data_IF_434400574817
#
_entry.id   IF_434400574817
#
_cell.length_a   1.000
_cell.length_b   1.000
_cell.length_c   1.000
_cell.angle_alpha   90.00
_cell.angle_beta   90.00
_cell.angle_gamma   90.00
#
_symmetry.space_group_name_H-M   'P 1'
#
loop_
_entity.id
_entity.type
_entity.pdbx_description
1 polymer ?
#
# COMPACT_ATOMS: atom_id res chain seq x y z
N UNK A 1 13.68 52.08 3.07
CA UNK A 1 14.84 50.81 3.25
C UNK A 1 14.37 49.26 4.04
N UNK A 2 13.48 49.96 5.32
CA UNK A 2 13.55 48.92 5.97
C UNK A 2 12.49 48.12 5.31
N UNK A 3 10.95 48.39 4.72
CA UNK A 3 10.42 47.50 3.88
C UNK A 3 10.71 46.50 2.67
N UNK A 4 12.24 47.12 2.11
CA UNK A 4 13.16 46.05 1.33
C UNK A 4 13.26 44.29 2.23
N UNK A 5 13.60 44.95 3.12
CA UNK A 5 13.97 44.19 4.02
C UNK A 5 13.17 43.18 4.69
N UNK A 6 11.72 43.69 5.06
CA UNK A 6 11.01 42.45 5.52
C UNK A 6 10.44 41.91 4.27
N UNK A 7 10.56 42.40 3.08
CA UNK A 7 9.74 41.88 1.62
C UNK A 7 10.67 40.58 1.23
N UNK A 8 11.73 41.09 1.39
CA UNK A 8 13.15 39.91 1.13
C UNK A 8 13.35 38.63 1.90
N UNK A 9 13.24 38.96 3.16
CA UNK A 9 12.56 37.70 4.13
C UNK A 9 11.29 36.90 3.95
N UNK A 10 10.47 38.18 3.99
CA UNK A 10 9.27 37.16 3.13
C UNK A 10 9.37 36.11 2.47
N UNK A 11 9.73 36.97 1.25
CA UNK A 11 10.10 36.16 0.01
C UNK A 11 10.67 34.55 0.37
N UNK A 12 11.93 35.04 1.28
CA UNK A 12 12.89 33.40 1.30
C UNK A 12 12.49 32.59 2.33
N UNK A 13 11.46 32.94 3.46
CA UNK A 13 10.63 31.95 3.98
C UNK A 13 9.59 31.70 3.06
N UNK A 14 8.80 31.99 2.20
CA UNK A 14 7.84 31.49 1.48
C UNK A 14 8.53 30.82 0.43
N UNK A 15 9.61 30.85 -0.15
CA UNK A 15 10.34 29.51 -0.95
C UNK A 15 10.88 28.16 -0.16
N UNK A 16 11.13 28.39 1.25
CA UNK A 16 11.79 27.05 1.88
C UNK A 16 10.57 26.47 2.59
N UNK A 17 9.29 27.22 2.73
CA UNK A 17 8.08 25.84 3.09
C UNK A 17 7.63 25.45 2.18
N UNK A 18 7.24 25.65 0.63
CA UNK A 18 6.64 24.91 -0.10
C UNK A 18 7.46 23.81 -0.23
N UNK A 19 8.77 23.41 -0.51
CA UNK A 19 9.56 22.57 -0.03
C UNK A 19 9.29 21.38 1.08
N UNK A 20 9.11 21.96 2.26
CA UNK A 20 8.94 21.05 3.45
C UNK A 20 7.55 20.54 3.00
N UNK A 21 6.54 21.20 2.56
CA UNK A 21 5.09 20.46 2.36
C UNK A 21 5.21 19.22 1.47
N UNK A 22 5.78 19.51 0.30
CA UNK A 22 6.23 18.15 -0.80
C UNK A 22 6.13 16.92 0.12
N UNK A 23 7.45 16.89 0.58
CA UNK A 23 7.97 15.66 0.80
C UNK A 23 7.19 15.15 2.40
N UNK A 24 6.42 16.06 3.73
CA UNK A 24 5.66 15.27 4.29
C UNK A 24 4.31 14.73 3.60
N UNK A 25 3.71 15.29 2.58
CA UNK A 25 2.63 14.61 1.56
C UNK A 25 2.92 13.73 1.59
N UNK A 26 4.40 13.04 0.77
CA UNK A 26 4.72 12.05 0.54
C UNK A 26 4.92 10.92 1.42
N UNK A 27 5.70 11.32 2.53
CA UNK A 27 5.95 10.86 3.70
C UNK A 27 3.90 10.49 4.62
N UNK A 28 3.36 11.17 4.31
CA UNK A 28 1.78 10.79 5.01
C UNK A 28 1.22 9.56 3.98
N UNK A 29 1.74 10.04 2.48
CA UNK A 29 1.07 8.66 1.55
C UNK A 29 2.11 7.20 2.07
N UNK A 30 3.51 6.91 2.01
CA UNK A 30 4.17 6.36 2.20
C UNK A 30 3.43 5.63 3.33
N UNK A 31 3.11 6.10 4.66
CA UNK A 31 2.45 5.58 5.81
C UNK A 31 1.41 5.27 5.86
N UNK A 32 0.26 5.84 5.12
CA UNK A 32 -0.76 4.99 4.56
C UNK A 32 -0.58 3.84 3.95
N UNK A 33 0.65 3.37 2.95
CA UNK A 33 0.54 2.16 2.05
C UNK A 33 1.14 0.84 2.86
N UNK A 34 2.44 1.66 3.93
CA UNK A 34 2.74 0.52 4.82
C UNK A 34 1.68 -0.05 6.01
N UNK A 35 0.50 1.33 6.30
CA UNK A 35 -0.48 0.63 6.61
C UNK A 35 -1.69 -0.24 6.09
N UNK A 36 -2.00 -0.05 5.07
CA UNK A 36 -2.84 -0.75 4.28
C UNK A 36 -2.16 -2.24 4.06
N UNK A 37 -0.71 -2.17 3.30
CA UNK A 37 -0.46 -3.95 3.36
C UNK A 37 -0.24 -4.77 4.92
N UNK A 38 -0.14 -4.00 6.34
CA UNK A 38 0.04 -4.49 7.70
C UNK A 38 -1.91 -5.14 7.31
N UNK A 39 -2.24 -4.21 7.10
CA UNK A 39 -4.05 -4.57 7.28
C UNK A 39 -3.71 -5.89 6.34
N UNK A 40 -3.85 -5.48 5.05
CA UNK A 40 -4.01 -6.71 4.28
C UNK A 40 -3.54 -7.97 4.60
N UNK A 41 -2.21 -7.75 4.99
CA UNK A 41 -1.14 -8.86 5.81
C UNK A 41 -2.27 -9.50 7.17
N UNK A 42 -2.55 -8.61 8.16
CA UNK A 42 -3.49 -9.47 9.03
C UNK A 42 -4.41 -10.31 8.46
N UNK A 43 -5.67 -9.73 7.67
CA UNK A 43 -6.80 -10.16 7.04
C UNK A 43 -6.29 -11.03 6.11
N UNK A 44 -5.17 -11.27 5.21
CA UNK A 44 -5.10 -12.85 4.87
C UNK A 44 -4.21 -14.01 5.56
N UNK A 45 -3.70 -13.65 7.33
CA UNK A 45 -3.39 -14.30 7.84
C UNK A 45 -4.32 -15.24 8.15
N UNK A 46 -5.75 -14.17 8.94
CA UNK A 46 -6.91 -14.95 9.58
C UNK A 46 -7.57 -16.06 8.35
N UNK A 47 -7.33 -15.02 7.18
CA UNK A 47 -7.67 -16.12 6.03
C UNK A 47 -7.19 -17.36 6.31
N UNK A 48 -6.26 -17.45 5.94
CA UNK A 48 -5.08 -18.97 6.13
C UNK A 48 -5.50 -20.02 7.40
N UNK A 49 -5.70 -19.23 8.26
CA UNK A 49 -6.27 -20.11 9.05
C UNK A 49 -7.35 -20.36 9.15
N UNK A 50 -8.42 -20.05 8.51
CA UNK A 50 -9.69 -20.31 8.63
C UNK A 50 -9.48 -21.09 6.76
N UNK A 51 -9.15 -20.90 5.60
CA UNK A 51 -9.19 -21.76 4.79
C UNK A 51 -7.89 -22.68 4.25
N UNK A 52 -7.07 -22.77 5.19
CA UNK A 52 -5.86 -23.60 5.13
C UNK A 52 -5.19 -23.34 3.26
N UNK A 53 -5.42 -22.26 3.33
CA UNK A 53 -4.84 -21.81 1.94
C UNK A 53 -4.63 -20.45 2.09
N UNK A 54 -3.79 -19.45 1.65
CA UNK A 54 -3.72 -18.31 1.06
C UNK A 54 -5.06 -18.03 -0.56
N UNK A 55 -5.27 -16.58 -0.48
CA UNK A 55 -6.18 -16.59 -1.68
C UNK A 55 -5.10 -16.86 -3.17
N UNK A 56 -5.90 -17.54 -3.86
CA UNK A 56 -4.75 -17.01 -5.69
C UNK A 56 -4.57 -15.38 -5.82
N UNK A 57 -5.64 -14.85 -5.79
CA UNK A 57 -5.80 -13.68 -6.09
C UNK A 57 -6.68 -12.59 -4.86
N UNK A 58 -6.03 -11.14 -4.96
CA UNK A 58 -7.31 -10.30 -4.07
C UNK A 58 -8.43 -10.27 -4.75
N UNK A 59 -9.53 -9.85 -4.17
CA UNK A 59 -10.47 -8.88 -4.89
C UNK A 59 -10.11 -7.48 -5.47
N UNK A 60 -11.36 -6.97 -6.20
CA UNK A 60 -11.00 -5.91 -6.62
C UNK A 60 -11.11 -4.58 -5.60
N UNK A 61 -9.99 -4.09 -5.71
CA UNK A 61 -9.91 -2.60 -5.03
C UNK A 61 -11.25 -2.37 -4.56
N UNK A 62 -12.30 -2.06 -3.42
CA UNK A 62 -12.82 -1.37 -2.76
C UNK A 62 -13.68 -2.66 -2.00
N UNK A 63 -13.75 -4.13 -2.89
CA UNK A 63 -14.55 -5.01 -2.60
C UNK A 63 -14.03 -5.94 -1.43
N UNK A 64 -14.78 -6.78 -1.33
CA UNK A 64 -14.44 -7.55 0.46
C UNK A 64 -13.32 -8.79 0.35
N UNK A 65 -12.48 -9.13 1.03
CA UNK A 65 -11.98 -10.26 0.83
C UNK A 65 -12.86 -11.08 1.63
N UNK A 66 -13.64 -12.21 0.97
CA UNK A 66 -14.49 -13.34 1.84
C UNK A 66 -14.20 -14.91 1.84
N UNK A 67 -14.48 -15.98 2.48
CA UNK A 67 -14.37 -17.22 2.40
C UNK A 67 -14.55 -17.68 1.36
N UNK A 68 -13.92 -18.82 1.15
CA UNK A 68 -14.14 -19.16 -0.85
C UNK A 68 -15.35 -20.44 -0.47
N UNK A 69 -16.03 -20.62 0.83
CA UNK A 69 -16.99 -21.98 1.32
C UNK A 69 -16.18 -23.13 1.75
N UNK A 70 -15.04 -23.36 1.17
CA UNK A 70 -14.24 -25.02 1.71
C UNK A 70 -12.86 -24.26 1.95
N UNK A 71 -12.11 -25.10 2.90
CA UNK A 71 -13.23 -26.05 4.11
C UNK A 71 -14.83 -25.46 4.94
N UNK A 72 -15.27 -26.32 5.52
CA UNK A 72 -16.32 -25.48 6.08
C UNK A 72 -16.13 -24.30 7.68
N UNK A 73 -14.88 -24.26 7.89
CA UNK A 73 -14.32 -22.92 8.44
C UNK A 73 -14.05 -21.77 7.82
N UNK A 74 -13.79 -22.00 6.32
CA UNK A 74 -13.56 -20.78 5.36
C UNK A 74 -15.22 -20.37 4.96
N UNK A 75 -16.45 -20.25 5.82
CA UNK A 75 -17.58 -19.37 5.40
C UNK A 75 -17.87 -18.29 4.48
N UNK A 76 -18.87 -18.40 2.96
CA UNK A 76 -18.79 -17.32 2.61
C UNK A 76 -19.15 -16.06 3.03
N UNK A 77 -19.55 -16.08 4.30
CA UNK A 77 -20.15 -15.37 5.26
C UNK A 77 -19.00 -14.93 5.99
N UNK A 78 -17.97 -15.38 5.98
CA UNK A 78 -16.66 -14.44 6.59
C UNK A 78 -16.07 -13.47 5.97
N UNK A 79 -16.01 -12.78 6.30
CA UNK A 79 -15.19 -11.57 6.10
C UNK A 79 -13.93 -11.00 6.39
N UNK A 80 -12.76 -11.88 6.04
CA UNK A 80 -11.14 -11.05 6.42
C UNK A 80 -10.87 -9.71 6.10
N UNK A 81 -11.02 -9.44 5.01
CA UNK A 81 -11.32 -7.85 4.50
C UNK A 81 -12.20 -7.13 4.22
N UNK A 82 -12.44 -5.84 4.80
CA UNK A 82 -13.61 -5.42 4.70
C UNK A 82 -14.04 -4.47 3.54
N UNK A 83 -12.74 -3.92 2.97
CA UNK A 83 -12.53 -3.51 1.98
C UNK A 83 -11.19 -3.42 1.60
N UNK A 84 -10.31 -4.03 0.39
CA UNK A 84 -9.58 -3.69 -0.10
C UNK A 84 -9.11 -2.13 -0.48
N UNK A 85 -7.95 -1.91 0.30
CA UNK A 85 -7.49 -0.53 0.49
C UNK A 85 -6.52 -0.24 -1.03
N UNK A 86 -6.82 1.15 -1.43
CA UNK A 86 -6.15 1.47 -3.13
C UNK A 86 -5.56 2.45 -2.56
N UNK A 87 -4.21 2.33 -3.23
CA UNK A 87 -3.09 3.47 -3.34
C UNK A 87 -3.68 4.64 -3.36
N UNK A 88 -3.19 5.57 -2.22
CA UNK A 88 -3.25 7.08 -2.27
C UNK A 88 -3.39 7.78 -3.49
N UNK A 89 -2.76 7.55 -4.42
CA UNK A 89 -2.74 8.07 -5.91
C UNK A 89 -2.89 6.54 -6.77
N UNK A 90 -4.17 6.54 -7.15
CA UNK A 90 -4.87 5.20 -7.57
C UNK A 90 -4.85 5.37 -9.32
N UNK A 91 -4.44 6.60 -9.59
CA UNK A 91 -4.71 6.77 -11.32
C UNK A 91 -3.14 6.02 -11.50
N UNK A 92 -1.72 5.91 -10.71
CA UNK A 92 -0.36 5.82 -11.12
C UNK A 92 0.27 4.52 -10.23
N UNK A 93 -0.60 4.32 -9.17
CA UNK A 93 0.16 3.38 -8.35
C UNK A 93 -1.10 2.40 -8.08
N UNK A 94 -0.35 1.44 -7.75
CA UNK A 94 -1.29 -0.10 -7.35
C UNK A 94 -0.65 -0.75 -6.55
N UNK A 95 -1.67 -1.26 -5.30
CA UNK A 95 -0.70 -2.53 -4.55
C UNK A 95 -0.84 -3.77 -5.45
N UNK A 96 0.18 -4.96 -6.15
CA UNK A 96 0.86 -5.66 -6.55
C UNK A 96 0.23 -7.13 -5.23
N UNK A 97 -0.51 -8.01 -5.56
CA UNK A 97 -0.55 -9.18 -4.50
C UNK A 97 -0.04 -10.05 -5.76
N UNK A 98 0.61 -11.22 -5.22
CA UNK A 98 0.66 -12.42 -5.29
C UNK A 98 0.72 -13.54 -4.57
N UNK A 99 0.44 -15.27 -5.01
CA UNK A 99 0.57 -15.38 -4.01
C UNK A 99 0.28 -16.77 -5.06
N UNK A 100 1.07 -18.36 -4.02
CA UNK A 100 0.84 -19.98 -4.85
C UNK A 100 -0.10 -20.60 -3.47
N UNK A 101 -0.57 -19.79 -2.89
CA UNK A 101 -1.59 -20.62 -2.21
C UNK A 101 -0.55 -21.07 -0.12
N UNK A 102 0.50 -20.78 -0.32
CA UNK A 102 1.39 -21.52 0.62
C UNK A 102 1.65 -20.15 1.35
N UNK A 103 2.51 -19.45 0.14
CA UNK A 103 3.44 -18.12 0.69
C UNK A 103 2.59 -16.96 -0.29
N UNK A 104 2.49 -15.46 0.54
CA UNK A 104 2.21 -14.70 -0.55
C UNK A 104 3.33 -13.52 -0.31
N UNK A 105 3.39 -12.45 -1.60
CA UNK A 105 4.18 -11.54 -1.58
C UNK A 105 3.09 -10.15 -2.11
N UNK A 106 2.93 -9.19 -1.27
CA UNK A 106 2.32 -7.45 -1.23
C UNK A 106 3.23 -7.07 -1.30
N UNK A 107 3.12 -6.01 -2.72
CA UNK A 107 4.03 -5.08 -3.03
C UNK A 107 3.55 -3.59 -3.18
N UNK A 108 4.36 -2.68 -2.96
CA UNK A 108 3.79 -1.60 -3.19
C UNK A 108 5.23 -0.33 -3.95
N UNK A 109 4.65 0.78 -4.12
CA UNK A 109 5.79 1.75 -4.95
C UNK A 109 5.54 2.87 -4.12
N UNK A 110 6.47 3.20 -3.28
CA UNK A 110 6.80 4.51 -1.79
C UNK A 110 7.58 5.47 -3.02
N UNK A 111 6.98 6.31 -2.33
CA UNK A 111 7.55 7.90 -3.18
C UNK A 111 8.92 8.59 -2.30
N UNK A 112 9.36 7.72 -0.87
CA UNK A 112 10.48 8.53 -0.48
C UNK A 112 11.42 7.08 -0.47
N UNK A 113 12.25 6.84 -1.37
CA UNK A 113 13.29 5.81 -1.25
C UNK A 113 12.77 4.50 -1.42
N UNK A 114 13.85 3.83 -1.39
CA UNK A 114 14.06 1.92 -1.81
C UNK A 114 14.49 1.38 -2.63
N UNK A 115 15.00 0.04 -2.72
CA UNK A 115 15.34 -0.70 -3.33
C UNK A 115 13.89 -1.48 -4.79
N UNK A 116 14.39 -1.37 -6.24
CA UNK A 116 13.22 -2.50 -6.63
C UNK A 116 13.10 -3.35 -6.15
N UNK A 117 12.06 -4.02 -6.08
CA UNK A 117 11.49 -5.37 -5.36
C UNK A 117 10.76 -5.90 -6.93
N UNK A 118 10.79 -7.18 -6.31
CA UNK A 118 9.97 -7.96 -7.39
C UNK A 118 8.42 -8.28 -6.83
N UNK A 119 7.34 -8.86 -7.49
CA UNK A 119 6.09 -9.26 -6.64
C UNK A 119 5.96 -10.02 -7.59
N UNK A 120 5.48 -11.46 -7.10
CA UNK A 120 5.36 -12.32 -8.31
C UNK A 120 6.09 -12.37 -9.09
N UNK A 121 7.10 -12.25 -9.95
CA UNK A 121 8.09 -12.20 -10.90
C UNK A 121 8.40 -10.55 -11.37
N UNK A 122 7.57 -9.98 -11.28
CA UNK A 122 7.27 -8.75 -12.11
C UNK A 122 7.61 -7.67 -11.09
N UNK A 123 8.24 -5.96 -11.55
CA UNK A 123 8.03 -5.10 -10.71
C UNK A 123 7.20 -4.06 -10.83
N UNK A 124 6.08 -4.24 -11.10
CA UNK A 124 4.93 -3.51 -11.60
C UNK A 124 4.27 -3.04 -10.66
N UNK A 125 4.36 -2.20 -9.68
CA UNK A 125 3.14 -1.59 -8.83
C UNK A 125 2.46 -0.86 -9.50
N UNK A 126 1.60 -1.03 -10.56
CA UNK A 126 0.84 0.13 -11.70
C UNK A 126 1.55 0.70 -12.86
N UNK A 127 2.07 1.77 -12.72
CA UNK A 127 3.16 2.35 -13.42
C UNK A 127 4.02 2.68 -13.23
N UNK A 128 4.35 1.81 -12.21
CA UNK A 128 5.36 2.48 -11.04
C UNK A 128 6.45 1.72 -10.49
N UNK A 129 7.50 1.34 -10.59
CA UNK A 129 8.48 0.22 -10.20
C UNK A 129 7.88 -0.11 -8.49
N UNK A 130 7.74 -1.19 -8.04
CA UNK A 130 7.73 -1.87 -6.85
C UNK A 130 9.38 -1.59 -6.28
N UNK A 131 9.13 -0.67 -4.97
CA UNK A 131 10.31 -0.48 -3.98
C UNK A 131 9.46 -0.96 -2.36
N UNK A 132 8.71 -1.26 -2.29
CA UNK A 132 8.66 -2.21 -0.83
C UNK A 132 7.44 -3.66 -0.94
N UNK A 133 7.78 -4.62 -0.09
CA UNK A 133 7.31 -5.80 -0.07
C UNK A 133 7.21 -6.36 1.07
N UNK A 134 5.99 -6.68 1.20
CA UNK A 134 5.68 -7.60 2.63
C UNK A 134 5.29 -8.80 1.99
N UNK A 135 5.65 -9.87 2.77
CA UNK A 135 5.38 -11.11 2.50
C UNK A 135 4.94 -11.91 3.95
N UNK A 136 4.42 -13.02 3.65
CA UNK A 136 3.92 -14.52 4.66
C UNK A 136 5.10 -14.47 5.52
N UNK A 137 4.72 -14.75 6.83
CA UNK A 137 5.78 -14.87 8.08
C UNK A 137 6.45 -16.37 7.98
#
# INVERSE_FOLDING_TARGET
>A
IELLVVISILGILLAISIFGMQGARQASRDGKRKADLEQMRSGLEIYRADCNIYPNAMPATGAQLKGSGTPSTCAVANVYISSVPADPVPSTHSYTYSSNGSTYEICASMEQGGTTVTCGGSSSCGGSTCNYKVVSP
#
